data_IF_385536322128
#
_entry.id   IF_385536322128
#
_cell.length_a   1.000
_cell.length_b   1.000
_cell.length_c   1.000
_cell.angle_alpha   90.00
_cell.angle_beta   90.00
_cell.angle_gamma   90.00
#
_symmetry.space_group_name_H-M   'P 1'
#
loop_
_entity.id
_entity.type
_entity.pdbx_description
1 polymer ?
#
# COMPACT_ATOMS: atom_id res chain seq x y z
N UNK A 1 -16.37 42.80 26.24
CA UNK A 1 -15.69 42.29 25.51
C UNK A 1 -15.51 40.75 25.71
N UNK A 2 -16.43 39.84 24.98
CA UNK A 2 -16.88 38.21 25.07
C UNK A 2 -15.47 38.16 23.88
N UNK A 3 -14.33 37.70 24.40
CA UNK A 3 -13.19 37.17 23.37
C UNK A 3 -13.72 36.04 22.74
N UNK A 4 -13.36 36.15 21.19
CA UNK A 4 -13.40 35.29 20.25
C UNK A 4 -12.25 34.03 20.44
N UNK A 5 -12.47 33.35 21.64
CA UNK A 5 -11.85 31.63 21.87
C UNK A 5 -12.70 30.34 22.40
N UNK A 6 -13.83 30.08 21.68
CA UNK A 6 -14.95 28.94 21.62
C UNK A 6 -15.23 28.39 20.73
N UNK A 7 -14.32 28.60 19.32
CA UNK A 7 -14.56 27.51 18.35
C UNK A 7 -13.94 26.11 18.45
N UNK A 8 -14.72 25.40 18.90
CA UNK A 8 -14.13 23.56 18.70
C UNK A 8 -13.88 23.50 16.83
N UNK A 9 -12.43 23.72 16.58
CA UNK A 9 -12.12 23.47 14.84
C UNK A 9 -11.50 22.00 14.92
N UNK A 10 -11.77 21.42 13.58
CA UNK A 10 -11.13 20.74 12.83
C UNK A 10 -9.14 20.42 13.29
N UNK A 11 -8.68 21.20 13.17
CA UNK A 11 -7.56 21.31 14.09
C UNK A 11 -7.39 20.85 15.82
N UNK A 12 -7.89 21.74 16.52
CA UNK A 12 -8.68 21.39 17.63
C UNK A 12 -9.08 20.02 18.00
N UNK A 13 -9.85 19.64 16.99
CA UNK A 13 -10.41 17.92 17.31
C UNK A 13 -9.01 16.99 16.76
N UNK A 14 -8.07 17.72 16.20
CA UNK A 14 -6.25 16.90 15.55
C UNK A 14 -6.25 16.79 14.49
N UNK A 15 -6.98 17.04 13.18
CA UNK A 15 -7.10 16.82 12.27
C UNK A 15 -6.28 18.53 11.38
N UNK A 16 -5.34 17.82 10.54
CA UNK A 16 -4.66 19.13 10.03
C UNK A 16 -4.57 19.07 8.30
N UNK A 17 -5.54 19.34 7.92
CA UNK A 17 -5.14 19.77 6.63
C UNK A 17 -4.38 20.60 5.81
N UNK A 18 -3.64 21.33 6.48
CA UNK A 18 -2.45 21.56 5.74
C UNK A 18 -1.07 20.78 5.71
N UNK A 19 -1.05 19.77 6.76
CA UNK A 19 -0.61 19.18 6.49
C UNK A 19 -0.63 17.83 5.54
N UNK A 20 -1.77 17.67 5.39
CA UNK A 20 -2.49 16.52 3.70
C UNK A 20 -1.87 17.41 2.84
N UNK A 21 -2.61 19.04 2.48
CA UNK A 21 -1.58 19.38 0.81
C UNK A 21 -0.11 19.36 0.71
N UNK A 22 0.41 19.44 2.14
CA UNK A 22 2.35 19.48 2.05
C UNK A 22 2.55 18.18 1.75
N UNK A 23 1.62 17.24 2.26
CA UNK A 23 2.37 15.24 2.01
C UNK A 23 2.07 15.36 0.22
N UNK A 24 0.51 16.04 -0.23
CA UNK A 24 0.66 16.02 -1.21
C UNK A 24 1.60 16.09 -2.30
N UNK A 25 1.82 17.61 -2.24
CA UNK A 25 3.13 18.29 -2.98
C UNK A 25 4.76 17.48 -2.67
N UNK A 26 5.10 16.64 -1.65
CA UNK A 26 5.89 15.90 -1.25
C UNK A 26 5.97 14.65 -2.34
N UNK A 27 4.55 14.13 -1.97
CA UNK A 27 5.16 12.77 -3.07
C UNK A 27 3.86 12.97 -4.12
N UNK A 28 4.18 13.96 -5.22
CA UNK A 28 4.10 14.27 -6.74
C UNK A 28 4.91 13.98 -7.25
N UNK A 29 6.06 13.68 -7.37
CA UNK A 29 6.84 12.77 -8.07
C UNK A 29 6.89 11.51 -8.02
N UNK A 30 6.52 10.97 -6.69
CA UNK A 30 6.44 9.70 -6.41
C UNK A 30 5.07 8.88 -7.43
N UNK A 31 4.30 9.85 -7.33
CA UNK A 31 2.86 9.33 -8.22
C UNK A 31 3.47 9.62 -9.58
N UNK A 32 4.09 10.62 -9.96
CA UNK A 32 4.52 11.01 -11.47
C UNK A 32 5.24 9.46 -12.20
N UNK A 33 6.44 8.98 -10.99
CA UNK A 33 7.26 7.72 -11.77
C UNK A 33 6.52 6.84 -12.03
N UNK A 34 4.95 6.59 -11.55
CA UNK A 34 4.08 5.22 -11.82
C UNK A 34 3.30 5.60 -13.09
N UNK A 35 2.67 6.88 -13.79
CA UNK A 35 2.21 6.94 -14.81
C UNK A 35 2.27 6.66 -15.84
N UNK A 36 1.13 6.10 -16.24
CA UNK A 36 0.64 5.23 -16.85
C UNK A 36 -0.23 5.91 -18.07
N UNK A 37 -0.12 5.79 -19.88
CA UNK A 37 -0.34 6.40 -20.81
C UNK A 37 -1.89 6.29 -21.10
N UNK A 38 -3.17 5.41 -20.15
CA UNK A 38 -3.91 5.26 -20.24
C UNK A 38 -5.04 6.58 -18.96
N UNK A 39 -4.08 7.26 -18.00
CA UNK A 39 -4.46 7.61 -17.56
C UNK A 39 -4.61 9.11 -17.97
N UNK A 40 -5.52 9.81 -17.55
CA UNK A 40 -6.34 11.27 -17.96
C UNK A 40 -5.43 12.10 -16.46
N UNK A 41 -4.73 13.21 -17.02
CA UNK A 41 -4.42 14.04 -15.81
C UNK A 41 -3.70 13.69 -14.62
N UNK A 42 -3.02 14.49 -13.65
CA UNK A 42 -1.85 13.77 -12.57
C UNK A 42 -3.24 13.93 -11.15
N UNK A 43 -2.24 13.65 -9.93
CA UNK A 43 -3.09 13.40 -8.95
C UNK A 43 -3.28 14.73 -8.29
N UNK A 44 -4.03 14.83 -7.41
CA UNK A 44 -4.68 15.99 -6.96
C UNK A 44 -5.91 16.17 -7.39
N UNK A 45 -6.94 15.36 -8.16
CA UNK A 45 -8.10 15.80 -8.49
C UNK A 45 -8.99 15.17 -7.55
N UNK A 46 -10.46 15.10 -7.75
CA UNK A 46 -11.34 14.57 -6.89
C UNK A 46 -11.42 12.96 -6.75
N UNK A 47 -10.89 12.34 -8.06
CA UNK A 47 -11.15 11.20 -8.72
C UNK A 47 -10.17 11.09 -9.53
N UNK A 48 -9.28 10.14 -9.78
CA UNK A 48 -8.37 9.80 -10.85
C UNK A 48 -9.49 8.61 -12.34
N UNK A 49 -9.19 9.52 -13.92
CA UNK A 49 -9.70 8.61 -14.92
C UNK A 49 -8.37 8.23 -15.70
N UNK A 50 -8.48 6.90 -15.59
CA UNK A 50 -7.71 5.76 -16.64
C UNK A 50 -9.22 5.10 -18.03
N UNK A 51 -8.57 5.33 -19.46
CA UNK A 51 -9.02 4.59 -20.48
C UNK A 51 -8.74 3.34 -20.25
N UNK A 52 -8.97 1.80 -20.52
CA UNK A 52 -9.11 0.68 -20.44
C UNK A 52 -7.79 0.50 -22.10
N UNK A 53 -7.22 -0.27 -21.42
CA UNK A 53 -5.72 -0.26 -22.80
C UNK A 53 -6.89 -1.23 -23.56
N UNK A 54 -5.88 -0.68 -24.79
CA UNK A 54 -6.45 -1.09 -26.00
C UNK A 54 -6.39 -2.73 -26.65
N UNK A 55 -5.35 -3.25 -26.36
CA UNK A 55 -5.21 -4.69 -26.65
C UNK A 55 -5.69 -5.39 -25.91
N UNK A 56 -7.08 -4.88 -25.25
CA UNK A 56 -8.21 -6.04 -24.71
C UNK A 56 -9.07 -6.06 -25.33
N UNK A 57 -9.82 -6.77 -25.94
CA UNK A 57 -10.95 -6.97 -26.82
C UNK A 57 -11.88 -6.84 -26.35
N UNK A 58 -12.15 -7.88 -24.62
CA UNK A 58 -13.24 -8.11 -24.42
C UNK A 58 -12.32 -8.01 -22.43
N UNK A 59 -12.36 -7.05 -22.20
CA UNK A 59 -11.93 -6.68 -20.73
C UNK A 59 -12.78 -6.93 -19.42
N UNK A 60 -11.99 -7.68 -18.79
CA UNK A 60 -12.62 -8.08 -17.44
C UNK A 60 -11.61 -6.99 -16.21
N UNK A 61 -12.52 -6.25 -15.66
CA UNK A 61 -11.61 -5.92 -14.61
C UNK A 61 -11.78 -6.84 -13.23
N UNK A 62 -9.96 -7.01 -12.68
CA UNK A 62 -10.07 -7.94 -11.57
C UNK A 62 -9.72 -6.73 -10.61
N UNK A 63 -10.11 -6.71 -9.10
CA UNK A 63 -10.44 -5.91 -8.00
C UNK A 63 -9.92 -6.78 -7.01
N UNK A 64 -8.58 -5.96 -6.05
CA UNK A 64 -7.99 -7.08 -5.01
C UNK A 64 -7.94 -6.08 -4.30
N UNK A 65 -8.19 -6.39 -3.13
CA UNK A 65 -7.45 -5.08 -1.62
C UNK A 65 -6.87 -5.87 -0.47
N UNK A 66 -5.99 -5.51 -0.29
CA UNK A 66 -5.53 -5.97 1.37
C UNK A 66 -4.94 -4.80 2.06
N UNK A 67 -4.53 -5.18 3.36
CA UNK A 67 -3.10 -4.62 3.86
C UNK A 67 -1.81 -4.91 4.21
N UNK A 68 -0.86 -4.28 4.79
CA UNK A 68 0.80 -5.41 5.42
C UNK A 68 0.34 -5.91 6.40
N UNK A 69 -0.88 -5.79 7.21
CA UNK A 69 -0.89 -6.29 8.59
C UNK A 69 0.00 -6.12 9.79
N UNK A 70 0.22 -7.11 10.39
CA UNK A 70 1.32 -6.83 11.56
C UNK A 70 2.85 -6.56 11.18
N UNK A 71 3.57 -6.69 10.17
CA UNK A 71 4.51 -6.08 10.53
C UNK A 71 4.79 -4.54 10.42
N UNK A 72 3.77 -3.87 9.64
CA UNK A 72 3.35 -2.52 10.58
C UNK A 72 3.88 -2.10 11.97
N UNK A 73 3.94 -3.32 12.92
CA UNK A 73 4.37 -3.08 14.43
C UNK A 73 6.03 -3.20 14.42
N UNK A 74 6.65 -3.94 13.83
CA UNK A 74 8.35 -3.86 13.54
C UNK A 74 8.27 -2.72 12.55
N UNK A 75 7.73 -2.15 11.74
CA UNK A 75 8.55 -1.30 11.23
C UNK A 75 8.21 -0.01 11.68
N UNK A 76 6.97 0.20 12.67
CA UNK A 76 7.08 1.31 13.90
C UNK A 76 8.17 1.33 14.61
N UNK A 77 8.26 0.36 15.66
CA UNK A 77 9.19 -0.17 16.77
C UNK A 77 10.61 0.23 15.90
N UNK A 78 11.38 -0.08 14.69
CA UNK A 78 12.15 0.13 14.52
C UNK A 78 12.70 0.92 13.36
N UNK A 79 11.68 2.17 12.55
CA UNK A 79 11.44 3.04 12.02
C UNK A 79 12.29 3.12 11.05
N UNK A 80 11.77 1.63 10.31
CA UNK A 80 11.66 1.18 9.10
C UNK A 80 10.65 1.06 7.86
N UNK A 81 10.12 2.31 7.36
CA UNK A 81 8.97 2.34 6.80
C UNK A 81 9.37 2.52 4.89
N UNK A 82 10.43 2.46 4.92
CA UNK A 82 10.95 2.13 3.68
C UNK A 82 10.50 1.14 2.35
N UNK A 83 10.39 -0.01 3.00
CA UNK A 83 9.49 -1.49 2.25
C UNK A 83 8.11 -1.28 2.83
N UNK A 84 7.38 -0.87 3.06
CA UNK A 84 6.46 -1.38 3.76
C UNK A 84 5.59 -0.97 2.39
N UNK A 85 5.27 -0.10 1.88
CA UNK A 85 4.58 0.29 0.76
C UNK A 85 4.62 -0.95 -0.27
N UNK A 86 6.13 -1.12 -0.59
CA UNK A 86 6.16 -1.67 -1.51
C UNK A 86 5.24 -3.31 -1.05
N UNK A 87 5.73 -4.08 0.59
CA UNK A 87 4.69 -4.96 1.15
C UNK A 87 3.16 -4.89 0.70
N UNK A 88 2.52 -3.60 0.90
CA UNK A 88 0.90 -3.52 0.66
C UNK A 88 0.81 -3.62 -0.69
N UNK A 89 1.24 -3.19 -2.20
CA UNK A 89 1.30 -3.35 -3.50
C UNK A 89 1.22 -4.42 -3.77
N UNK A 90 2.59 -5.60 -3.26
CA UNK A 90 2.63 -6.84 -3.48
C UNK A 90 1.64 -7.47 -3.08
N UNK A 91 1.03 -7.47 -2.25
CA UNK A 91 -0.03 -8.24 -1.73
C UNK A 91 -1.29 -8.55 -2.61
N UNK A 92 -1.85 -7.01 -2.83
CA UNK A 92 -2.91 -6.68 -3.54
C UNK A 92 -2.44 -7.45 -5.44
N UNK A 93 -1.04 -6.75 -5.38
CA UNK A 93 -0.99 -7.21 -7.09
C UNK A 93 -0.70 -8.44 -7.52
N UNK A 94 0.07 -9.25 -6.45
CA UNK A 94 0.06 -11.01 -6.43
C UNK A 94 -1.48 -11.43 -6.47
N UNK A 95 -2.14 -11.57 -6.01
CA UNK A 95 -3.48 -11.74 -5.79
C UNK A 95 -4.27 -11.33 -7.36
N UNK A 96 -4.41 -9.99 -7.59
CA UNK A 96 -5.16 -9.67 -9.47
C UNK A 96 -3.55 -10.60 -10.21
N UNK A 97 -2.76 -10.67 -9.79
CA UNK A 97 -1.26 -12.17 -11.42
C UNK A 97 -2.37 -13.10 -11.05
N UNK A 98 -2.92 -13.53 -9.54
CA UNK A 98 -3.57 -15.05 -10.04
C UNK A 98 -4.08 -15.81 -10.69
N UNK A 99 -5.39 -14.53 -11.41
CA UNK A 99 -6.15 -14.54 -12.28
C UNK A 99 -6.01 -14.68 -13.46
N UNK A 100 -4.52 -13.94 -14.05
CA UNK A 100 -4.00 -13.70 -14.73
C UNK A 100 -4.08 -12.56 -15.48
N UNK A 101 -4.60 -11.47 -14.56
CA UNK A 101 -4.93 -9.68 -14.82
C UNK A 101 -3.29 -9.36 -14.82
N UNK A 102 -3.55 -8.60 -15.64
CA UNK A 102 -2.74 -7.19 -15.63
C UNK A 102 -2.83 -6.16 -14.70
N UNK A 103 -2.12 -5.91 -13.36
CA UNK A 103 -1.69 -5.10 -12.45
C UNK A 103 -1.97 -3.60 -13.63
N UNK A 104 -3.06 -2.51 -13.35
CA UNK A 104 -3.59 -1.38 -14.10
C UNK A 104 -3.42 -0.40 -13.35
N UNK A 105 -3.85 -0.07 -12.34
CA UNK A 105 -4.03 0.88 -11.36
C UNK A 105 -4.36 0.21 -9.65
N UNK A 106 -3.80 1.58 -9.14
CA UNK A 106 -3.05 1.28 -7.79
C UNK A 106 -3.96 2.56 -6.83
N UNK A 107 -4.34 2.12 -5.53
CA UNK A 107 -4.79 3.53 -4.76
C UNK A 107 -4.56 2.98 -3.09
N UNK A 108 -4.06 3.71 -2.57
CA UNK A 108 -3.67 4.00 -1.07
C UNK A 108 -4.66 4.71 -0.08
N UNK A 109 -4.90 3.85 1.10
CA UNK A 109 -5.54 4.49 2.16
C UNK A 109 -4.48 4.91 3.61
N UNK A 110 -3.82 6.10 3.62
CA UNK A 110 -3.15 6.36 5.10
C UNK A 110 -3.82 6.49 6.05
N UNK A 111 -4.15 5.95 7.26
CA UNK A 111 -4.45 6.09 8.58
C UNK A 111 -3.81 6.14 9.75
N UNK A 112 -3.56 7.12 10.48
CA UNK A 112 -2.92 7.29 11.53
C UNK A 112 -3.48 8.00 12.60
N UNK A 113 -3.49 8.60 13.82
CA UNK A 113 -4.13 8.84 14.78
C UNK A 113 -3.32 10.56 14.80
N UNK A 114 -2.20 10.95 14.63
CA UNK A 114 -1.44 12.42 14.25
C UNK A 114 -0.51 11.55 12.66
N UNK A 115 -0.74 12.47 11.47
CA UNK A 115 -0.06 12.62 10.45
C UNK A 115 1.83 13.08 10.64
N UNK A 116 2.38 12.47 10.56
CA UNK A 116 3.86 12.52 10.63
C UNK A 116 3.85 12.43 9.01
N UNK A 117 4.45 13.50 8.52
CA UNK A 117 4.66 14.02 6.67
C UNK A 117 5.59 12.83 6.08
N UNK A 118 6.35 13.01 7.11
CA UNK A 118 8.14 12.50 7.03
C UNK A 118 7.70 10.95 6.69
N UNK A 119 7.26 10.28 8.01
CA UNK A 119 6.83 8.58 7.90
C UNK A 119 6.22 8.43 6.48
N UNK A 120 4.95 9.50 6.09
CA UNK A 120 3.87 8.88 5.48
C UNK A 120 4.70 9.40 3.80
N UNK A 121 5.82 10.08 3.73
CA UNK A 121 6.34 9.93 2.88
C UNK A 121 7.05 8.96 2.30
N UNK A 122 7.74 8.48 3.16
CA UNK A 122 8.69 7.34 2.91
C UNK A 122 7.90 6.54 2.60
N UNK A 123 6.71 6.22 3.03
CA UNK A 123 5.54 4.85 2.67
C UNK A 123 5.22 5.25 1.50
N UNK A 124 4.77 6.46 1.25
CA UNK A 124 4.15 6.35 -0.38
C UNK A 124 4.98 6.10 -1.35
N UNK A 125 6.64 6.88 -1.14
CA UNK A 125 7.30 6.75 -1.67
C UNK A 125 7.78 5.03 -2.12
N UNK A 126 7.61 4.28 -0.91
CA UNK A 126 7.68 2.90 -0.95
C UNK A 126 6.51 1.99 -1.78
N UNK A 127 5.52 3.26 -1.57
CA UNK A 127 3.79 2.23 -2.56
C UNK A 127 4.44 2.63 -4.23
N UNK A 128 4.57 3.89 -4.17
CA UNK A 128 4.80 3.84 -6.04
C UNK A 128 6.21 3.05 -6.48
N UNK A 129 7.30 2.93 -5.74
CA UNK A 129 7.76 2.14 -5.79
C UNK A 129 7.47 0.60 -6.59
N UNK A 130 6.91 0.05 -5.71
CA UNK A 130 6.08 -1.59 -5.60
C UNK A 130 5.24 -0.98 -6.97
N UNK A 131 4.68 -0.07 -7.45
CA UNK A 131 3.42 0.57 -8.32
C UNK A 131 4.80 0.08 -9.69
N UNK A 132 5.75 1.24 -9.94
CA UNK A 132 6.92 1.18 -10.96
C UNK A 132 7.33 -0.15 -10.44
N UNK A 133 7.12 -1.31 -9.79
CA UNK A 133 7.93 -2.77 -10.08
C UNK A 133 6.75 -3.51 -10.62
N UNK A 134 5.74 -3.36 -10.08
CA UNK A 134 4.43 -3.89 -11.02
C UNK A 134 3.66 -3.47 -11.89
N UNK A 135 4.10 -2.55 -12.40
CA UNK A 135 3.94 -2.21 -13.81
C UNK A 135 2.35 -0.85 -13.98
N UNK A 136 2.05 -0.89 -12.68
CA UNK A 136 0.56 -0.14 -12.47
C UNK A 136 1.04 1.51 -11.99
N UNK A 137 0.10 1.94 -12.19
CA UNK A 137 -0.35 3.47 -11.54
C UNK A 137 -0.50 3.69 -10.37
N UNK A 138 0.00 4.57 -9.66
CA UNK A 138 -0.83 5.18 -8.08
C UNK A 138 -1.40 6.29 -8.64
N UNK A 139 -2.36 6.26 -8.41
CA UNK A 139 -3.22 7.00 -9.13
C UNK A 139 -4.35 8.00 -8.45
N UNK A 140 -4.08 7.65 -6.98
CA UNK A 140 -4.26 8.61 -5.87
C UNK A 140 -4.60 7.44 -4.58
N UNK A 141 -4.99 8.42 -3.47
CA UNK A 141 -5.27 7.53 -2.11
C UNK A 141 -6.35 9.06 -1.01
N UNK A 142 -5.74 8.18 0.00
CA UNK A 142 -6.20 9.19 1.07
C UNK A 142 -5.32 9.04 2.45
N UNK A 143 -5.61 10.29 3.09
CA UNK A 143 -4.96 10.36 4.35
C UNK A 143 -5.55 10.76 5.78
N UNK A 144 -5.90 10.26 6.73
CA UNK A 144 -6.53 9.94 7.36
C UNK A 144 -6.32 10.25 8.78
N UNK A 145 -6.51 11.61 9.45
CA UNK A 145 -6.32 11.45 11.12
C UNK A 145 -6.88 11.28 11.72
N UNK A 146 -7.15 10.10 12.66
CA UNK A 146 -7.93 9.48 13.77
C UNK A 146 -7.88 9.40 15.38
N UNK A 147 -7.31 10.67 15.75
CA UNK A 147 -7.15 10.78 17.08
C UNK A 147 -8.02 10.48 18.15
N UNK A 148 -7.32 9.28 18.92
CA UNK A 148 -8.20 8.25 19.80
C UNK A 148 -8.24 7.24 19.25
N UNK A 149 -8.30 6.73 17.85
CA UNK A 149 -8.46 5.78 17.08
C UNK A 149 -6.91 4.78 17.41
N UNK A 150 -6.02 5.07 16.47
CA UNK A 150 -4.43 5.04 16.81
C UNK A 150 -4.18 5.92 17.69
N UNK A 151 -3.03 4.73 18.20
CA UNK A 151 -2.28 5.08 19.80
C UNK A 151 -0.79 5.87 19.06
N UNK A 152 0.04 7.07 19.46
CA UNK A 152 1.04 7.11 19.55
C UNK A 152 1.44 7.11 17.96
N UNK A 153 2.56 6.88 17.46
CA UNK A 153 2.84 6.61 15.97
C UNK A 153 2.12 5.71 15.27
N UNK A 154 1.34 4.73 15.46
CA UNK A 154 0.71 3.55 14.79
C UNK A 154 -0.07 4.66 13.88
N UNK A 155 0.48 3.56 12.57
CA UNK A 155 -0.41 3.65 11.24
C UNK A 155 -1.00 2.40 10.55
N UNK A 156 -2.13 2.67 10.08
CA UNK A 156 -2.28 1.32 9.12
C UNK A 156 -2.30 1.88 7.81
N UNK A 157 -2.47 0.77 6.75
CA UNK A 157 -2.24 0.68 5.26
C UNK A 157 -3.49 0.13 4.63
N UNK A 158 -4.21 0.39 3.74
CA UNK A 158 -4.89 -0.44 3.00
C UNK A 158 -4.58 -0.21 1.56
N UNK A 159 -4.50 -0.79 0.66
CA UNK A 159 -4.76 -0.84 -0.95
C UNK A 159 -5.63 -1.40 -1.71
N UNK A 160 -5.69 -0.83 -2.93
CA UNK A 160 -6.52 -1.42 -3.69
C UNK A 160 -6.09 -1.31 -5.09
N UNK A 161 -5.88 -2.41 -5.77
CA UNK A 161 -5.32 -2.98 -6.96
C UNK A 161 -6.56 -3.18 -8.02
N UNK A 162 -6.66 -2.46 -9.12
CA UNK A 162 -7.66 -2.57 -10.41
C UNK A 162 -6.38 -3.24 -11.16
N UNK A 163 -6.89 -4.56 -11.81
CA UNK A 163 -5.98 -5.08 -12.85
C UNK A 163 -7.30 -5.37 -14.12
N UNK A 164 -6.40 -5.94 -15.27
CA UNK A 164 -7.26 -6.30 -16.76
C UNK A 164 -6.90 -6.89 -17.34
N UNK A 165 -7.94 -8.17 -17.20
CA UNK A 165 -7.81 -9.59 -18.09
C UNK A 165 -8.38 -9.75 -19.45
N UNK A 166 -8.52 -9.95 -20.10
CA UNK A 166 -9.21 -10.40 -21.25
C UNK A 166 -10.18 -11.36 -20.86
N UNK A 167 -11.19 -11.64 -21.21
CA UNK A 167 -12.09 -12.54 -20.72
C UNK A 167 -11.61 -14.51 -21.34
N UNK A 168 -11.41 -13.89 -22.18
CA UNK A 168 -10.57 -15.78 -22.66
C UNK A 168 -9.66 -16.07 -22.22
N UNK A 169 -9.13 -15.24 -21.28
CA UNK A 169 -7.66 -15.58 -20.71
C UNK A 169 -7.69 -16.07 -19.49
N UNK A 170 -8.58 -15.35 -18.34
CA UNK A 170 -8.86 -15.62 -17.77
C UNK A 170 -8.41 -16.92 -16.70
N UNK A 171 -7.41 -16.48 -15.98
CA UNK A 171 -6.98 -18.30 -15.13
C UNK A 171 -7.97 -19.04 -14.04
N UNK A 172 -8.68 -20.12 -14.22
CA UNK A 172 -9.63 -20.75 -13.20
C UNK A 172 -8.61 -22.17 -13.15
N UNK A 173 -9.11 -22.82 -12.25
CA UNK A 173 -9.15 -23.99 -11.90
C UNK A 173 -9.47 -25.24 -12.92
N UNK A 174 -10.52 -24.98 -13.83
CA UNK A 174 -10.75 -25.76 -14.77
C UNK A 174 -9.87 -27.13 -15.97
N UNK A 175 -8.31 -25.71 -15.64
CA UNK A 175 -7.47 -26.71 -16.73
C UNK A 175 -6.69 -27.26 -15.70
N UNK A 176 -6.61 -27.80 -14.61
CA UNK A 176 -5.75 -27.97 -13.60
C UNK A 176 -5.93 -29.87 -14.02
N UNK A 177 -5.22 -30.37 -13.77
CA UNK A 177 -4.57 -31.67 -14.00
C UNK A 177 -3.98 -32.58 -12.91
N UNK A 178 -4.28 -34.08 -12.79
CA UNK A 178 -3.35 -34.74 -12.01
C UNK A 178 -2.18 -34.54 -12.43
N UNK A 179 -1.56 -34.82 -13.38
CA UNK A 179 -0.44 -34.79 -14.14
C UNK A 179 0.57 -33.42 -14.21
N UNK A 180 -0.36 -32.00 -13.72
CA UNK A 180 0.80 -31.01 -13.98
C UNK A 180 1.70 -31.25 -12.80
N UNK A 181 2.35 -30.28 -13.19
CA UNK A 181 3.94 -29.66 -11.91
C UNK A 181 3.66 -28.40 -11.68
N UNK A 182 3.94 -28.51 -10.43
CA UNK A 182 3.79 -27.44 -9.13
C UNK A 182 5.49 -26.84 -9.21
N UNK A 183 5.11 -25.78 -10.08
CA UNK A 183 6.72 -24.67 -9.66
C UNK A 183 6.61 -23.94 -8.76
N UNK A 184 7.48 -23.40 -7.68
CA UNK A 184 7.30 -22.67 -6.79
C UNK A 184 7.80 -22.03 -7.25
N UNK A 185 7.64 -20.24 -6.72
CA UNK A 185 8.66 -19.01 -7.14
C UNK A 185 9.83 -18.98 -5.41
N UNK A 186 10.29 -18.85 -5.12
CA UNK A 186 11.27 -18.27 -4.29
C UNK A 186 10.86 -16.71 -3.36
N UNK A 187 10.38 -16.96 -2.65
CA UNK A 187 10.10 -15.56 -1.66
C UNK A 187 11.02 -15.10 -1.37
N UNK A 188 11.13 -13.45 -1.18
CA UNK A 188 12.21 -12.65 -0.61
C UNK A 188 12.74 -12.68 0.52
N UNK A 189 11.44 -13.45 1.80
CA UNK A 189 11.79 -14.07 3.31
C UNK A 189 10.26 -14.30 3.62
N UNK A 190 9.63 -13.72 4.79
CA UNK A 190 8.58 -14.02 5.34
C UNK A 190 7.15 -13.14 4.64
N UNK A 191 7.64 -12.37 3.52
CA UNK A 191 6.86 -10.89 3.32
C UNK A 191 6.14 -10.36 4.25
N UNK A 192 4.74 -10.38 3.79
CA UNK A 192 3.80 -9.90 4.68
C UNK A 192 3.08 -10.60 5.99
N UNK A 193 3.45 -11.25 5.78
CA UNK A 193 2.36 -12.69 6.74
C UNK A 193 3.18 -13.26 7.71
N UNK A 194 2.60 -13.59 8.34
CA UNK A 194 2.94 -14.62 9.92
C UNK A 194 3.65 -13.55 11.15
N UNK A 195 3.64 -11.81 10.51
CA UNK A 195 4.76 -11.17 11.70
C UNK A 195 3.43 -10.90 13.24
N UNK A 196 2.63 -11.72 13.38
CA UNK A 196 2.16 -12.08 14.97
C UNK A 196 2.66 -12.73 15.81
N UNK A 197 3.14 -14.44 14.75
CA UNK A 197 3.87 -15.07 15.63
C UNK A 197 5.19 -14.83 15.65
N UNK A 198 6.03 -14.19 14.50
CA UNK A 198 7.47 -13.24 14.53
C UNK A 198 7.47 -12.96 15.75
N UNK A 199 6.57 -11.75 15.90
CA UNK A 199 6.43 -11.11 17.54
C UNK A 199 6.46 -11.87 18.48
N UNK A 200 5.45 -12.40 18.52
CA UNK A 200 5.15 -13.16 19.95
C UNK A 200 6.91 -14.20 19.88
N UNK A 201 7.36 -15.22 19.11
CA UNK A 201 8.65 -15.31 19.32
C UNK A 201 9.52 -14.30 19.89
N UNK A 202 9.76 -13.41 19.17
CA UNK A 202 10.87 -12.10 19.75
C UNK A 202 10.31 -11.99 21.10
N UNK A 203 9.28 -11.83 21.62
CA UNK A 203 8.71 -11.21 22.66
C UNK A 203 9.22 -12.98 23.73
N UNK A 204 8.94 -13.46 23.61
CA UNK A 204 9.76 -15.21 24.44
C UNK A 204 11.36 -15.27 24.12
N UNK A 205 12.07 -14.76 23.32
CA UNK A 205 13.27 -15.10 23.28
C UNK A 205 14.29 -14.13 23.82
N UNK A 206 13.64 -12.85 23.35
CA UNK A 206 14.13 -11.89 23.74
C UNK A 206 14.29 -10.53 22.64
N UNK A 207 14.48 -9.22 23.03
CA UNK A 207 14.81 -8.20 22.60
C UNK A 207 15.46 -8.71 21.05
N UNK A 208 15.47 -8.17 19.63
CA UNK A 208 15.30 -8.49 18.68
C UNK A 208 16.77 -7.25 18.27
N UNK A 209 17.99 -7.50 18.53
CA UNK A 209 19.51 -7.05 19.01
C UNK A 209 20.53 -7.30 17.43
N UNK A 210 20.18 -8.28 16.45
CA UNK A 210 20.25 -8.34 15.62
C UNK A 210 19.86 -7.93 14.55
N UNK A 211 20.55 -7.00 13.78
CA UNK A 211 20.23 -5.82 12.87
C UNK A 211 20.14 -6.70 11.54
N UNK A 212 21.04 -7.61 11.56
CA UNK A 212 20.87 -8.82 10.08
C UNK A 212 19.63 -9.38 10.11
N UNK A 213 19.26 -9.92 11.11
CA UNK A 213 17.91 -10.69 11.34
C UNK A 213 17.00 -9.46 11.15
N UNK A 214 17.02 -8.83 11.61
CA UNK A 214 15.69 -7.00 11.64
C UNK A 214 15.50 -7.06 10.21
N UNK A 215 17.02 -6.95 9.41
CA UNK A 215 17.07 -6.47 7.72
C UNK A 215 15.99 -7.49 7.13
N UNK A 216 16.08 -9.12 7.45
CA UNK A 216 16.14 -10.19 6.80
C UNK A 216 14.37 -10.04 7.13
N UNK A 217 13.94 -9.83 8.15
CA UNK A 217 12.37 -9.84 8.43
C UNK A 217 11.75 -8.74 8.21
N UNK A 218 12.55 -7.52 7.87
CA UNK A 218 11.79 -6.76 6.67
C UNK A 218 11.94 -6.04 5.69
N UNK A 219 12.90 -7.37 4.63
CA UNK A 219 12.36 -7.57 3.44
C UNK A 219 11.57 -7.49 3.17
N UNK A 220 11.34 -6.36 1.65
CA UNK A 220 9.93 -5.83 1.19
C UNK A 220 9.81 -7.78 0.18
N UNK A 221 8.25 -7.64 0.32
CA UNK A 221 7.90 -8.91 -0.71
C UNK A 221 7.98 -8.69 -2.17
#
# INVERSE_FOLDING_TARGET
MRSDELGLTYRKAGVDIDAGKELVQRIKDAAKRTHRPELLGDIGGFASLASLPEKYREPMLVTGTDGVGTKLALAVAHNMHDGVGQDLVAMCVNDVLAVGAEPFLFLDYFASGKLDVVIAERVINSIAHGCEVAGCALVGGETAEMPGFYQGQDYDLAGFCVGVVERSEVITSDSVASEDILIGLASSGPHANGFSLIRSVIADFGPLNDDNLLNQLMMPT
#
